data_IF_300496987076
#
_entry.id   IF_300496987076
#
_cell.length_a   1.000
_cell.length_b   1.000
_cell.length_c   1.000
_cell.angle_alpha   90.00
_cell.angle_beta   90.00
_cell.angle_gamma   90.00
#
_symmetry.space_group_name_H-M   'P 1'
#
loop_
_entity.id
_entity.type
_entity.pdbx_description
1 polymer ?
#
# COMPACT_ATOMS: atom_id res chain seq x y z
N UNK A 1 -22.45 -18.76 -76.10
CA UNK A 1 -23.56 -19.03 -75.22
C UNK A 1 -22.24 -19.95 -74.34
N UNK A 2 -22.29 -19.96 -72.74
CA UNK A 2 -22.85 -19.70 -71.58
C UNK A 2 -21.54 -19.22 -70.97
N UNK A 3 -21.65 -17.92 -70.45
CA UNK A 3 -21.16 -17.31 -69.19
C UNK A 3 -21.86 -17.77 -68.02
N UNK A 4 -20.64 -17.92 -67.20
CA UNK A 4 -21.14 -18.38 -65.57
C UNK A 4 -20.08 -17.88 -64.95
N UNK A 5 -20.36 -16.54 -63.95
CA UNK A 5 -19.94 -15.95 -63.22
C UNK A 5 -19.73 -16.44 -61.80
N UNK A 6 -18.45 -16.55 -61.13
CA UNK A 6 -18.66 -17.48 -59.64
C UNK A 6 -17.80 -15.65 -59.12
N UNK A 7 -18.94 -14.78 -58.31
CA UNK A 7 -19.07 -14.08 -57.45
C UNK A 7 -18.64 -15.07 -55.86
N UNK A 8 -17.65 -14.76 -55.32
CA UNK A 8 -17.07 -15.16 -54.15
C UNK A 8 -16.71 -13.88 -52.99
N UNK A 9 -17.75 -13.41 -52.82
CA UNK A 9 -17.55 -12.60 -51.35
C UNK A 9 -17.48 -13.35 -50.31
N UNK A 10 -16.00 -13.13 -50.20
CA UNK A 10 -14.86 -13.27 -49.06
C UNK A 10 -15.27 -11.98 -47.99
N UNK A 11 -16.48 -11.84 -47.58
CA UNK A 11 -16.64 -11.20 -46.32
C UNK A 11 -15.98 -11.83 -44.75
N UNK A 12 -14.96 -11.63 -44.88
CA UNK A 12 -13.77 -11.73 -43.30
C UNK A 12 -14.44 -10.35 -42.69
N UNK A 13 -14.99 -10.87 -41.58
CA UNK A 13 -15.83 -10.22 -40.50
C UNK A 13 -14.49 -9.68 -39.32
N UNK A 14 -14.16 -8.27 -39.09
CA UNK A 14 -13.65 -7.71 -38.42
C UNK A 14 -14.17 -8.17 -37.69
N UNK A 15 -13.77 -9.08 -36.31
CA UNK A 15 -13.61 -9.67 -35.32
C UNK A 15 -12.93 -8.39 -34.20
N UNK A 16 -13.57 -7.50 -33.81
CA UNK A 16 -13.34 -5.84 -32.45
C UNK A 16 -12.73 -7.11 -31.55
N UNK A 17 -11.49 -7.64 -31.04
CA UNK A 17 -10.72 -8.18 -29.77
C UNK A 17 -10.71 -7.27 -28.96
N UNK A 18 -12.27 -7.36 -28.04
CA UNK A 18 -12.41 -6.38 -27.04
C UNK A 18 -10.83 -5.50 -26.35
N UNK A 19 -10.60 -4.73 -26.68
CA UNK A 19 -9.67 -3.69 -25.85
C UNK A 19 -10.01 -4.13 -24.15
N UNK A 20 -9.56 -5.37 -23.59
CA UNK A 20 -9.45 -5.30 -22.03
C UNK A 20 -8.40 -4.21 -21.53
N UNK A 21 -9.47 -2.98 -21.27
CA UNK A 21 -9.12 -2.42 -20.48
C UNK A 21 -8.25 -2.62 -19.20
N UNK A 22 -7.34 -3.48 -18.99
CA UNK A 22 -6.56 -3.62 -17.82
C UNK A 22 -5.78 -1.72 -17.38
N UNK A 23 -7.39 -1.67 -16.35
CA UNK A 23 -6.65 -0.32 -15.98
C UNK A 23 -5.51 -0.46 -15.23
N UNK A 24 -4.04 -0.71 -15.66
CA UNK A 24 -3.26 -0.33 -14.81
C UNK A 24 -3.53 0.75 -13.52
N UNK A 25 -3.37 0.07 -12.40
CA UNK A 25 -3.50 1.71 -11.17
C UNK A 25 -1.47 1.90 -11.61
N UNK A 26 -0.97 2.66 -12.65
CA UNK A 26 0.22 3.08 -12.62
C UNK A 26 -0.30 4.23 -11.57
N UNK A 27 1.02 4.14 -10.66
CA UNK A 27 1.44 5.60 -9.95
C UNK A 27 1.59 6.29 -11.19
N UNK A 28 1.01 7.47 -11.22
CA UNK A 28 1.52 8.61 -12.24
C UNK A 28 2.39 8.76 -12.14
N UNK A 29 2.78 9.31 -13.56
CA UNK A 29 4.50 9.94 -13.43
C UNK A 29 4.26 11.48 -12.87
N UNK A 30 5.23 11.66 -12.14
CA UNK A 30 5.15 12.86 -11.35
C UNK A 30 4.68 13.86 -12.09
N UNK A 31 3.08 14.24 -12.10
CA UNK A 31 2.42 15.07 -12.65
C UNK A 31 2.28 15.93 -11.94
N UNK A 32 2.27 17.49 -12.13
CA UNK A 32 2.44 19.11 -11.73
C UNK A 32 1.67 18.19 -10.22
N UNK A 33 2.61 18.12 -8.94
CA UNK A 33 2.45 18.20 -7.51
C UNK A 33 1.49 19.18 -6.94
N UNK A 34 0.21 19.08 -6.89
CA UNK A 34 -0.43 20.25 -6.45
C UNK A 34 0.22 21.03 -5.23
N UNK A 35 1.01 22.07 -5.29
CA UNK A 35 1.70 22.73 -4.32
C UNK A 35 0.62 23.49 -3.26
N UNK A 36 0.13 23.16 -2.00
CA UNK A 36 -0.07 23.67 -1.20
C UNK A 36 0.42 24.73 -0.43
N UNK A 37 -0.34 25.62 0.08
CA UNK A 37 0.68 26.90 0.98
C UNK A 37 1.53 26.01 2.55
N UNK A 38 2.29 26.55 2.72
CA UNK A 38 3.02 25.94 4.10
C UNK A 38 2.32 25.66 4.84
N UNK A 39 1.14 26.39 5.42
CA UNK A 39 0.40 26.54 6.52
C UNK A 39 -1.22 25.67 6.23
N UNK A 40 -0.93 24.98 5.16
CA UNK A 40 -2.21 23.90 5.21
C UNK A 40 -1.94 22.82 6.16
N UNK A 41 -3.65 23.03 6.36
CA UNK A 41 -4.21 21.88 7.47
C UNK A 41 -4.94 20.95 6.53
N UNK A 42 -5.40 20.05 6.82
CA UNK A 42 -7.18 19.36 6.38
C UNK A 42 -7.52 20.34 7.05
N UNK A 43 -8.85 20.64 6.03
CA UNK A 43 -10.06 20.78 7.23
C UNK A 43 -10.09 19.56 7.95
N UNK A 44 -10.89 20.17 9.36
CA UNK A 44 -11.19 19.03 10.35
C UNK A 44 -12.77 19.04 10.01
N UNK A 45 -13.02 18.75 8.91
CA UNK A 45 -14.72 18.34 8.33
C UNK A 45 -15.17 16.79 8.85
N UNK A 46 -14.05 16.22 8.99
CA UNK A 46 -14.25 14.76 9.07
C UNK A 46 -13.66 14.40 10.69
N UNK A 47 -14.51 12.86 11.07
CA UNK A 47 -13.83 12.53 12.92
C UNK A 47 -13.72 11.08 12.27
N UNK A 48 -13.01 10.40 12.43
CA UNK A 48 -12.58 9.14 12.82
C UNK A 48 -13.40 8.29 14.16
N UNK A 49 -14.62 7.58 13.71
CA UNK A 49 -15.02 6.72 14.78
C UNK A 49 -14.46 5.41 15.09
N UNK A 50 -13.83 5.29 14.16
CA UNK A 50 -12.90 3.62 14.41
C UNK A 50 -12.12 3.37 13.02
N UNK A 51 -10.68 2.85 13.68
CA UNK A 51 -9.60 2.42 12.66
C UNK A 51 -8.98 1.21 13.11
N UNK A 52 -9.31 0.42 11.97
CA UNK A 52 -8.25 -1.33 12.29
C UNK A 52 -7.47 -0.97 11.42
N UNK A 53 -6.22 -0.99 11.47
CA UNK A 53 -5.54 -1.34 10.80
C UNK A 53 -4.50 -2.45 11.04
N UNK A 54 -4.59 -3.24 9.87
CA UNK A 54 -3.80 -4.39 9.76
C UNK A 54 -2.56 -4.45 8.87
N UNK A 55 -1.83 -4.90 9.65
CA UNK A 55 -0.33 -5.00 8.73
C UNK A 55 0.01 -6.26 8.05
N UNK A 56 0.02 -6.86 7.41
CA UNK A 56 0.59 -8.39 6.93
C UNK A 56 2.07 -8.74 6.51
N UNK A 57 3.33 -9.01 7.41
CA UNK A 57 4.58 -9.07 7.42
C UNK A 57 4.79 -10.56 6.54
N UNK A 58 4.11 -11.43 6.45
CA UNK A 58 3.82 -12.85 5.80
C UNK A 58 4.93 -12.57 4.14
N UNK A 59 5.06 -11.71 3.57
CA UNK A 59 5.79 -11.50 2.33
C UNK A 59 7.08 -10.52 2.57
N UNK A 60 7.89 -10.79 2.03
CA UNK A 60 9.23 -9.25 1.81
C UNK A 60 8.94 -7.87 1.72
N UNK A 61 7.84 -7.58 1.80
CA UNK A 61 7.22 -6.42 1.76
C UNK A 61 5.69 -6.20 2.49
N UNK A 62 5.78 -4.84 3.61
CA UNK A 62 4.73 -5.17 4.70
C UNK A 62 3.17 -4.67 3.82
N UNK A 63 2.26 -5.38 3.62
CA UNK A 63 1.10 -4.65 3.09
C UNK A 63 0.45 -4.02 4.41
N UNK A 64 -0.55 -3.07 4.14
CA UNK A 64 -1.15 -2.51 5.02
C UNK A 64 -2.72 -2.22 4.43
N UNK A 65 -3.78 -2.52 5.10
CA UNK A 65 -5.12 -2.28 5.28
C UNK A 65 -5.96 -1.80 6.59
N UNK A 66 -6.10 -0.82 6.31
CA UNK A 66 -6.58 0.42 7.17
C UNK A 66 -8.22 0.38 6.70
N UNK A 67 -9.31 0.31 7.91
CA UNK A 67 -10.43 0.36 7.30
C UNK A 67 -10.81 1.30 8.26
N UNK A 68 -11.46 2.81 7.98
CA UNK A 68 -11.71 4.30 8.48
C UNK A 68 -12.95 3.87 8.28
N UNK A 69 -13.85 4.31 9.74
CA UNK A 69 -15.34 4.56 9.89
C UNK A 69 -14.99 6.35 9.98
N UNK A 70 -15.33 6.90 8.52
CA UNK A 70 -15.50 8.24 8.75
C UNK A 70 -17.20 8.92 8.84
N UNK A 71 -16.88 10.13 9.75
CA UNK A 71 -18.04 10.73 9.93
C UNK A 71 -17.92 11.99 9.50
N UNK A 72 -18.65 12.34 8.81
CA UNK A 72 -18.79 14.04 8.40
C UNK A 72 -19.30 14.85 9.85
N UNK A 73 -18.65 15.47 10.30
CA UNK A 73 -18.98 16.24 11.54
C UNK A 73 -19.29 17.77 10.71
N UNK A 74 -19.08 18.54 9.78
CA UNK A 74 -19.23 19.23 9.54
C UNK A 74 -20.72 19.86 8.93
N UNK A 75 -21.59 20.98 9.09
CA UNK A 75 -22.80 21.21 8.60
C UNK A 75 -22.94 21.25 7.20
N UNK A 76 -21.94 20.95 6.23
CA UNK A 76 -22.24 20.83 4.52
C UNK A 76 -21.50 19.37 4.55
N UNK A 77 -22.42 18.76 2.80
CA UNK A 77 -21.77 17.62 2.43
C UNK A 77 -20.42 17.66 2.20
N UNK A 78 -19.67 16.54 2.43
CA UNK A 78 -18.01 16.52 2.17
C UNK A 78 -17.56 15.47 1.25
N UNK A 79 -16.62 15.78 0.13
CA UNK A 79 -16.61 14.41 -0.41
C UNK A 79 -14.77 14.66 -0.51
N UNK A 80 -14.09 15.14 0.06
CA UNK A 80 -12.62 15.00 0.15
C UNK A 80 -12.01 14.66 1.01
N UNK A 81 -11.47 13.49 1.42
CA UNK A 81 -10.44 12.91 2.38
C UNK A 81 -8.81 12.82 2.26
N UNK A 82 -8.13 13.08 3.13
CA UNK A 82 -6.99 13.08 3.21
C UNK A 82 -6.06 12.22 3.90
N UNK A 83 -5.42 11.46 3.36
CA UNK A 83 -4.44 10.31 3.89
C UNK A 83 -3.26 10.86 3.81
N UNK A 84 -2.28 11.09 4.92
CA UNK A 84 -0.88 12.09 4.98
C UNK A 84 0.34 10.54 5.50
N UNK A 85 1.02 10.96 4.73
CA UNK A 85 2.36 9.72 4.79
C UNK A 85 4.07 10.60 4.80
N UNK A 86 4.82 10.48 5.35
CA UNK A 86 5.86 11.12 5.32
C UNK A 86 6.58 11.04 4.05
N UNK A 87 7.71 12.10 4.00
CA UNK A 87 8.28 12.03 2.73
C UNK A 87 8.85 10.74 2.56
N UNK A 88 9.63 10.28 3.52
CA UNK A 88 10.42 8.77 3.40
C UNK A 88 9.16 8.06 3.49
N UNK A 89 8.11 7.88 3.50
CA UNK A 89 6.76 6.71 3.36
C UNK A 89 6.54 6.81 2.05
N UNK A 90 6.26 8.19 1.76
CA UNK A 90 5.95 8.14 0.29
C UNK A 90 6.68 7.86 -0.86
N UNK A 91 8.34 8.11 -0.71
CA UNK A 91 8.89 7.59 -1.34
C UNK A 91 9.01 5.86 -1.56
N UNK A 92 8.38 5.14 -1.02
CA UNK A 92 8.66 3.56 -0.76
C UNK A 92 7.10 3.19 -0.62
N UNK A 93 5.77 4.05 -0.85
CA UNK A 93 4.51 3.82 -1.30
C UNK A 93 4.67 3.05 -2.70
N UNK A 94 4.18 1.73 -3.06
CA UNK A 94 4.42 0.76 -3.98
C UNK A 94 2.99 0.46 -4.53
N UNK A 95 2.03 0.64 -3.54
CA UNK A 95 0.77 1.22 -4.73
C UNK A 95 -0.05 1.72 -3.30
N UNK A 96 -1.11 2.24 -3.17
CA UNK A 96 -2.15 2.83 -2.71
C UNK A 96 -3.60 2.80 -3.49
N UNK A 97 -4.44 2.39 -2.89
CA UNK A 97 -5.93 2.31 -3.55
C UNK A 97 -7.06 2.62 -2.18
N UNK A 98 -7.91 3.06 -2.39
CA UNK A 98 -9.24 3.45 -1.41
C UNK A 98 -10.46 3.00 -2.17
N UNK A 99 -10.89 2.08 -1.59
CA UNK A 99 -12.35 1.39 -1.75
C UNK A 99 -13.38 1.70 -0.70
N UNK A 100 -14.52 1.76 -1.17
CA UNK A 100 -15.69 1.66 -0.25
C UNK A 100 -15.67 0.11 0.53
N UNK A 101 -15.95 0.02 1.86
CA UNK A 101 -15.73 -1.41 2.62
C UNK A 101 -16.47 -2.30 2.47
N UNK A 102 -17.61 -1.17 2.14
CA UNK A 102 -19.22 -2.29 1.95
C UNK A 102 -19.29 -2.90 0.53
N UNK A 103 -18.37 -2.33 -0.36
CA UNK A 103 -18.10 -2.47 -2.22
C UNK A 103 -17.17 -2.49 -2.43
N UNK A 104 -16.52 -3.99 -2.51
CA UNK A 104 -15.44 -3.96 -2.81
C UNK A 104 -15.05 -4.31 -4.66
N UNK A 105 -16.09 -4.27 -5.27
CA UNK A 105 -16.22 -4.57 -6.24
C UNK A 105 -16.71 -3.38 -7.22
N UNK A 106 -16.57 -2.18 -6.59
CA UNK A 106 -16.90 -1.10 -7.06
C UNK A 106 -15.08 -0.54 -7.60
N UNK A 107 -14.99 0.43 -8.55
CA UNK A 107 -13.98 1.37 -8.92
C UNK A 107 -13.42 1.99 -7.73
N UNK A 108 -12.07 2.20 -7.37
CA UNK A 108 -11.18 2.34 -6.60
C UNK A 108 -11.52 3.99 -6.49
N UNK A 109 -11.31 4.70 -5.46
CA UNK A 109 -11.79 5.88 -5.12
C UNK A 109 -10.29 7.18 -6.14
N UNK A 110 -10.67 7.72 -6.56
CA UNK A 110 -9.74 8.99 -7.38
C UNK A 110 -9.47 9.20 -6.25
N UNK A 111 -7.74 9.46 -6.24
CA UNK A 111 -7.03 10.42 -5.66
C UNK A 111 -5.68 11.50 -6.10
N UNK A 112 -5.17 12.11 -5.70
CA UNK A 112 -4.08 13.32 -6.31
C UNK A 112 -3.03 13.19 -5.42
N UNK A 113 -1.49 13.00 -4.91
CA UNK A 113 -0.92 13.51 -4.57
C UNK A 113 -0.61 14.81 -4.15
N UNK A 114 -0.79 15.70 -3.28
CA UNK A 114 -0.63 17.10 -2.75
C UNK A 114 0.46 17.20 -2.19
N UNK A 115 1.61 18.07 -2.56
CA UNK A 115 1.99 18.53 -1.61
C UNK A 115 2.29 19.68 -0.92
N UNK A 116 3.22 20.06 0.00
CA UNK A 116 2.62 20.99 1.08
C UNK A 116 4.47 21.80 0.49
N UNK A 117 4.23 23.06 0.33
CA UNK A 117 5.19 24.12 0.19
C UNK A 117 6.04 23.85 1.54
N UNK A 118 7.22 24.43 0.69
CA UNK A 118 8.14 24.42 2.00
C UNK A 118 8.84 22.82 2.32
N UNK A 119 9.53 22.98 3.47
CA UNK A 119 10.42 21.52 3.86
C UNK A 119 9.41 20.57 5.34
N UNK A 120 8.20 20.69 4.48
CA UNK A 120 7.13 19.47 5.28
C UNK A 120 7.46 18.26 5.08
N UNK A 121 7.69 17.80 6.23
CA UNK A 121 8.17 15.89 6.66
C UNK A 121 6.84 15.06 5.78
N UNK A 122 5.47 15.71 5.34
CA UNK A 122 3.99 15.35 5.00
C UNK A 122 3.82 14.92 3.53
N UNK A 123 4.08 14.25 2.82
CA UNK A 123 3.09 13.84 1.67
C UNK A 123 1.62 13.86 1.68
N UNK A 124 0.55 14.55 1.65
CA UNK A 124 -0.69 14.48 2.12
C UNK A 124 -1.20 13.54 0.61
N UNK A 125 -2.46 12.45 0.44
CA UNK A 125 -2.93 12.22 -0.82
C UNK A 125 -4.58 12.24 -0.85
N UNK A 126 -5.19 13.61 -1.49
CA UNK A 126 -6.51 13.62 -1.42
C UNK A 126 -7.09 12.84 -2.41
N UNK A 127 -8.54 11.96 -1.21
CA UNK A 127 -9.09 11.34 -1.99
C UNK A 127 -10.35 12.09 -2.33
N UNK A 128 -10.72 11.90 -3.37
CA UNK A 128 -12.92 12.28 -3.83
C UNK A 128 -13.31 10.80 -3.70
N UNK A 129 -14.04 11.42 -2.60
CA UNK A 129 -15.46 10.68 -2.38
C UNK A 129 -16.16 10.00 -3.91
N UNK A 130 -16.60 9.17 -4.51
CA UNK A 130 -17.76 9.27 -5.07
C UNK A 130 -18.97 9.91 -5.36
N UNK A 131 -19.35 10.16 -3.95
CA UNK A 131 -20.76 10.81 -3.77
C UNK A 131 -20.32 11.58 -2.72
N UNK A 132 -20.66 13.21 -2.28
CA UNK A 132 -20.70 14.00 -1.03
C UNK A 132 -21.29 12.94 -0.08
N UNK A 133 -20.63 13.29 1.33
CA UNK A 133 -21.05 12.13 2.60
C UNK A 133 -22.10 13.29 3.36
N UNK A 134 -23.16 13.49 3.38
CA UNK A 134 -24.00 14.17 4.15
C UNK A 134 -23.47 14.59 5.29
N UNK A 135 -24.15 15.57 6.15
CA UNK A 135 -23.78 15.87 7.61
C UNK A 135 -24.36 14.64 8.47
N UNK A 136 -23.29 14.42 9.20
CA UNK A 136 -23.79 13.38 10.30
C UNK A 136 -23.30 12.18 9.66
N UNK A 137 -23.76 11.87 8.40
CA UNK A 137 -23.60 10.29 7.55
C UNK A 137 -22.02 9.54 7.96
N UNK A 138 -21.79 8.44 7.61
CA UNK A 138 -20.91 7.73 8.06
C UNK A 138 -20.86 6.67 6.30
N UNK A 139 -19.41 6.72 6.51
CA UNK A 139 -18.74 5.64 5.33
C UNK A 139 -17.34 4.99 5.70
N UNK A 140 -17.42 3.53 5.52
CA UNK A 140 -16.29 3.15 5.75
C UNK A 140 -15.36 2.80 4.24
N UNK A 141 -14.24 3.40 4.80
CA UNK A 141 -13.54 3.55 3.85
C UNK A 141 -12.41 2.07 3.90
N UNK A 142 -11.94 1.84 2.84
CA UNK A 142 -10.77 0.43 2.80
C UNK A 142 -9.49 1.16 2.00
N UNK A 143 -8.56 1.52 2.88
CA UNK A 143 -7.31 1.99 2.14
C UNK A 143 -6.36 1.04 2.03
N UNK A 144 -5.82 0.39 1.22
CA UNK A 144 -4.69 -0.39 1.14
C UNK A 144 -3.62 -0.39 0.53
N UNK A 145 -1.83 -0.33 0.79
CA UNK A 145 -1.22 0.09 0.51
C UNK A 145 -0.22 -0.72 0.71
N UNK A 146 1.14 -0.49 0.13
CA UNK A 146 2.08 -1.59 0.35
C UNK A 146 3.76 -0.21 0.57
N UNK A 147 4.66 -0.69 1.36
CA UNK A 147 5.89 0.11 1.71
C UNK A 147 7.07 -1.21 1.10
N UNK A 148 7.55 -0.96 0.10
CA UNK A 148 8.71 -1.45 -0.76
C UNK A 148 10.17 -1.04 0.12
N UNK A 149 11.05 -2.37 0.04
CA UNK A 149 12.87 -1.55 0.83
C UNK A 149 12.08 -1.11 2.67
N UNK A 150 11.36 -1.07 3.12
CA UNK A 150 10.78 -1.00 4.22
C UNK A 150 10.93 -2.04 5.43
N UNK A 151 11.53 -3.36 5.16
CA UNK A 151 12.00 -4.25 5.93
C UNK A 151 13.59 -4.68 5.69
N UNK A 152 14.56 -4.74 6.69
CA UNK A 152 15.86 -5.36 6.69
C UNK A 152 16.25 -6.45 7.54
N UNK A 153 17.22 -7.25 7.07
CA UNK A 153 17.75 -8.16 8.16
C UNK A 153 18.09 -7.89 9.46
N UNK A 154 18.06 -8.27 10.41
CA UNK A 154 19.22 -8.28 11.66
C UNK A 154 18.91 -9.64 12.22
N UNK A 155 19.82 -10.12 12.59
CA UNK A 155 21.19 -9.41 12.41
C UNK A 155 21.39 -9.55 10.67
N UNK A 156 22.56 -8.57 9.94
CA UNK A 156 22.39 -8.51 8.91
C UNK A 156 23.38 -9.44 7.85
N UNK A 157 23.86 -10.59 9.08
CA UNK A 157 24.69 -11.64 8.35
C UNK A 157 24.59 -13.01 9.12
N UNK A 158 23.71 -14.12 8.99
CA UNK A 158 23.68 -15.28 9.37
C UNK A 158 24.69 -16.52 9.01
N UNK A 159 25.06 -17.79 9.46
CA UNK A 159 25.44 -19.00 8.85
C UNK A 159 24.18 -19.45 7.72
N UNK A 160 25.13 -20.25 6.98
CA UNK A 160 23.98 -20.70 6.26
C UNK A 160 23.08 -21.07 6.00
N UNK A 161 22.84 -21.97 7.55
CA UNK A 161 21.74 -22.97 8.29
C UNK A 161 20.98 -22.22 9.32
N UNK A 162 21.40 -21.02 9.24
CA UNK A 162 20.54 -20.07 10.31
C UNK A 162 19.14 -19.69 10.08
N UNK A 163 18.66 -19.84 10.96
CA UNK A 163 17.08 -18.76 10.59
C UNK A 163 17.40 -17.17 10.22
N UNK A 164 16.87 -16.96 9.20
CA UNK A 164 16.62 -15.44 9.16
C UNK A 164 15.67 -14.72 9.65
N UNK A 165 16.29 -13.31 10.38
CA UNK A 165 14.57 -12.35 10.98
C UNK A 165 14.93 -11.02 10.39
N UNK A 166 14.09 -10.51 10.27
CA UNK A 166 13.96 -8.85 9.86
C UNK A 166 13.30 -8.36 11.02
N UNK A 167 13.20 -6.59 10.09
CA UNK A 167 12.97 -6.00 11.03
C UNK A 167 12.27 -5.44 10.71
N UNK A 168 10.79 -4.63 10.98
CA UNK A 168 10.35 -3.93 10.89
C UNK A 168 9.99 -2.33 11.61
N UNK A 169 9.87 -1.36 11.37
CA UNK A 169 9.68 -0.21 11.98
C UNK A 169 8.33 0.33 11.06
N UNK A 170 8.03 0.99 12.68
CA UNK A 170 6.37 1.68 12.19
C UNK A 170 5.69 2.32 13.71
N UNK A 171 4.30 2.75 12.67
CA UNK A 171 3.97 3.68 14.36
C UNK A 171 2.93 2.67 14.66
N UNK A 172 2.48 2.60 16.05
CA UNK A 172 1.37 1.48 16.70
C UNK A 172 -0.14 2.30 16.17
N UNK A 173 0.12 3.75 16.41
CA UNK A 173 -1.04 4.68 15.76
C UNK A 173 -1.05 4.72 14.16
N UNK A 174 -2.17 4.24 13.51
CA UNK A 174 -2.10 4.93 12.05
C UNK A 174 -2.17 6.32 12.21
N UNK A 175 -1.15 7.84 11.79
CA UNK A 175 -1.07 8.53 11.96
C UNK A 175 -2.11 9.90 10.95
N UNK A 176 -3.19 9.26 11.52
CA UNK A 176 -4.60 10.26 10.27
C UNK A 176 -4.48 11.39 10.68
N UNK A 177 -5.02 12.56 9.33
CA UNK A 177 -5.08 13.72 9.41
C UNK A 177 -6.16 13.97 10.02
N UNK A 178 -6.98 13.26 11.08
CA UNK A 178 -8.47 13.39 11.73
C UNK A 178 -7.80 12.74 13.16
N UNK A 179 -9.02 13.69 13.83
CA UNK A 179 -9.10 13.18 14.91
C UNK A 179 -10.08 11.73 15.52
N UNK A 180 -9.55 10.85 16.03
CA UNK A 180 -9.46 9.74 16.20
C UNK A 180 -9.85 8.97 17.15
N UNK A 181 -11.34 8.69 17.35
CA UNK A 181 -12.20 8.46 18.32
C UNK A 181 -11.78 6.52 19.58
N UNK A 182 -11.63 5.57 18.48
CA UNK A 182 -10.81 4.47 18.69
C UNK A 182 -9.96 3.84 17.50
N UNK A 183 -9.12 3.16 17.94
CA UNK A 183 -7.87 2.43 17.11
C UNK A 183 -7.02 1.81 17.46
N UNK A 184 -6.96 0.41 16.38
CA UNK A 184 -6.40 -0.80 17.02
C UNK A 184 -5.18 -0.84 15.38
N UNK A 185 -4.66 -1.76 15.57
CA UNK A 185 -2.63 -2.13 14.73
C UNK A 185 -3.18 -3.63 15.33
N UNK A 186 -3.33 -4.34 14.31
CA UNK A 186 -2.83 -6.07 14.23
C UNK A 186 -1.92 -6.15 13.15
N UNK A 187 -0.84 -7.29 13.70
CA UNK A 187 0.08 -7.33 12.78
C UNK A 187 -0.04 -8.83 12.55
N UNK A 188 0.07 -9.31 11.25
CA UNK A 188 0.51 -10.70 10.75
C UNK A 188 1.44 -11.14 10.46
N UNK A 189 2.43 -12.02 11.18
CA UNK A 189 3.43 -12.81 10.72
C UNK A 189 3.35 -13.93 10.30
N UNK A 190 4.54 -14.58 9.56
CA UNK A 190 4.65 -15.62 8.60
C UNK A 190 4.62 -16.81 9.93
N UNK A 191 4.54 -16.63 11.19
CA UNK A 191 4.86 -17.63 11.88
C UNK A 191 4.82 -17.07 13.27
N UNK A 192 4.73 -17.71 14.33
CA UNK A 192 4.76 -17.63 15.80
C UNK A 192 6.52 -17.18 16.27
N UNK A 193 7.46 -17.41 15.54
CA UNK A 193 8.36 -16.93 16.16
C UNK A 193 8.75 -15.37 15.56
N UNK A 194 8.81 -14.92 17.32
CA UNK A 194 8.41 -13.12 17.04
C UNK A 194 9.50 -12.87 18.35
N UNK A 195 10.84 -13.05 18.48
CA UNK A 195 11.61 -13.07 19.39
C UNK A 195 11.34 -11.35 20.11
N UNK A 196 11.48 -10.43 19.62
CA UNK A 196 11.30 -8.95 19.48
C UNK A 196 10.31 -8.21 19.62
N UNK A 197 9.56 -7.35 20.14
CA UNK A 197 8.55 -6.37 20.15
C UNK A 197 8.18 -5.14 20.86
N UNK A 198 8.19 -3.73 20.41
CA UNK A 198 7.97 -3.02 21.36
C UNK A 198 6.41 -3.13 22.52
N UNK A 199 6.57 -3.84 23.77
CA UNK A 199 5.26 -3.58 25.04
C UNK A 199 5.96 -2.37 25.38
N UNK A 200 4.61 -2.32 26.19
CA UNK A 200 4.47 -0.95 26.99
C UNK A 200 4.20 0.53 26.68
N UNK A 201 3.56 0.43 25.38
CA UNK A 201 3.44 1.76 24.63
C UNK A 201 2.67 2.75 25.58
N UNK A 202 2.90 3.60 25.51
CA UNK A 202 2.06 4.49 26.56
C UNK A 202 2.21 4.29 27.96
N UNK A 203 3.43 3.90 28.53
CA UNK A 203 3.41 3.27 29.90
C UNK A 203 2.44 1.84 30.38
N UNK A 204 1.83 1.23 29.34
CA UNK A 204 0.62 0.30 29.15
C UNK A 204 0.91 -0.93 28.94
N UNK A 205 1.42 -1.85 29.67
CA UNK A 205 2.20 -3.29 29.73
C UNK A 205 1.21 -4.21 29.06
N UNK A 206 0.02 -3.92 28.92
CA UNK A 206 -1.10 -4.67 27.85
C UNK A 206 -1.43 -4.13 26.99
N UNK A 207 -0.71 -2.65 26.48
CA UNK A 207 -0.78 -2.48 25.23
C UNK A 207 -0.77 -3.25 23.86
N UNK A 208 0.09 -3.95 24.34
CA UNK A 208 0.61 -4.81 22.75
C UNK A 208 0.32 -6.93 23.11
N UNK A 209 -0.39 -7.14 22.70
CA UNK A 209 -0.67 -8.74 22.94
C UNK A 209 -0.79 -9.24 21.58
N UNK A 210 0.39 -10.29 22.25
CA UNK A 210 0.83 -11.34 21.14
C UNK A 210 -0.03 -12.83 21.17
N UNK A 211 -0.88 -12.92 19.83
CA UNK A 211 -1.24 -14.43 20.03
C UNK A 211 -1.27 -15.08 18.85
N UNK A 212 0.13 -16.31 19.03
CA UNK A 212 0.27 -16.97 17.88
C UNK A 212 1.27 -16.04 16.91
N UNK A 213 0.83 -15.91 15.72
CA UNK A 213 1.44 -15.46 14.87
C UNK A 213 0.99 -13.67 14.88
N UNK A 214 -0.06 -13.39 15.63
CA UNK A 214 -0.33 -12.61 15.70
C UNK A 214 0.09 -11.10 16.78
N UNK A 215 -0.04 -9.94 16.17
CA UNK A 215 0.86 -9.21 17.89
C UNK A 215 -0.67 -8.26 17.35
N UNK A 216 -1.22 -7.59 18.25
CA UNK A 216 -1.78 -6.57 18.36
C UNK A 216 -1.66 -5.47 18.99
N UNK A 217 -1.99 -4.20 19.06
CA UNK A 217 -1.87 -2.71 19.36
C UNK A 217 -2.47 -1.97 19.28
N UNK A 218 -3.39 -1.94 21.24
CA UNK A 218 -4.64 -1.43 21.39
C UNK A 218 -5.51 -1.86 22.00
N UNK A 219 -6.69 -2.16 21.94
CA UNK A 219 -7.37 -0.78 21.92
C UNK A 219 -7.11 0.74 22.11
N UNK A 220 -7.00 1.71 21.24
CA UNK A 220 -6.35 2.97 21.86
C UNK A 220 -7.50 3.96 21.47
N UNK A 221 -7.76 4.85 22.27
CA UNK A 221 -9.29 5.81 22.50
C UNK A 221 -8.69 7.36 22.68
N UNK A 222 -9.47 7.85 21.84
CA UNK A 222 -9.47 9.31 21.60
C UNK A 222 -7.57 10.02 21.58
N UNK A 223 -7.50 9.39 20.30
CA UNK A 223 -5.95 9.38 19.22
C UNK A 223 -6.12 11.07 18.95
N UNK A 224 -5.67 11.88 19.45
CA UNK A 224 -5.57 13.44 18.36
C UNK A 224 -4.88 12.90 16.78
N UNK A 225 -5.28 14.36 16.04
CA UNK A 225 -4.53 14.26 14.61
C UNK A 225 -3.25 14.14 14.32
N UNK A 226 -2.74 13.57 13.76
CA UNK A 226 -1.21 12.93 13.76
C UNK A 226 -0.22 12.43 13.95
N UNK A 227 -1.20 12.01 15.28
CA UNK A 227 -0.02 11.01 16.71
C UNK A 227 0.31 9.84 16.00
N UNK A 228 1.89 10.19 16.30
CA UNK A 228 2.64 8.99 15.54
C UNK A 228 3.23 8.25 17.61
N UNK A 229 3.62 7.13 16.78
CA UNK A 229 4.14 6.15 18.24
C UNK A 229 5.28 5.30 17.78
N UNK A 230 6.50 5.32 17.66
CA UNK A 230 7.02 4.56 17.04
C UNK A 230 7.14 2.94 17.71
N UNK A 231 7.54 1.85 16.82
CA UNK A 231 7.39 0.44 17.73
C UNK A 231 8.20 -0.26 16.70
N UNK A 232 8.89 -1.39 17.19
CA UNK A 232 9.55 -2.56 16.14
C UNK A 232 9.39 -3.64 16.53
N UNK A 233 9.30 -4.40 15.51
CA UNK A 233 8.98 -5.50 15.48
C UNK A 233 10.21 -6.48 14.95
N UNK A 234 10.77 -7.75 15.38
CA UNK A 234 11.70 -8.57 14.92
C UNK A 234 11.18 -9.84 14.41
N UNK A 235 10.83 -10.58 13.50
CA UNK A 235 10.19 -11.77 13.18
C UNK A 235 10.90 -12.72 12.57
N UNK A 236 10.94 -13.85 12.45
CA UNK A 236 11.59 -15.14 11.52
C UNK A 236 10.74 -14.85 10.38
N UNK A 237 11.66 -14.36 9.61
CA UNK A 237 11.25 -14.85 8.03
C UNK A 237 12.29 -15.34 7.37
N UNK A 238 12.03 -16.40 6.60
CA UNK A 238 13.11 -17.36 5.71
C UNK A 238 12.80 -17.10 4.24
N UNK A 239 11.85 -16.52 3.89
CA UNK A 239 11.76 -16.87 2.23
C UNK A 239 12.31 -15.41 1.57
N UNK A 240 13.02 -15.26 0.50
CA UNK A 240 14.47 -14.68 -0.10
C UNK A 240 13.41 -13.19 -0.09
N UNK A 241 14.32 -12.40 -0.26
CA UNK A 241 13.97 -10.72 -0.37
C UNK A 241 14.37 -10.03 -1.66
N UNK A 242 13.61 -10.95 -2.47
CA UNK A 242 14.04 -10.12 -3.87
C UNK A 242 13.58 -8.92 -3.86
N UNK A 243 14.50 -8.00 -4.52
CA UNK A 243 14.69 -7.10 -5.05
C UNK A 243 14.79 -6.94 -6.80
N UNK A 244 14.30 -6.23 -7.29
CA UNK A 244 14.64 -5.58 -9.07
C UNK A 244 15.17 -4.46 -8.77
N UNK A 245 16.03 -4.29 -9.41
CA UNK A 245 17.07 -2.91 -9.33
C UNK A 245 17.08 -2.38 -10.19
N UNK A 246 16.47 -3.35 -11.42
CA UNK A 246 16.72 -2.54 -12.48
C UNK A 246 15.36 -3.74 -13.73
N UNK A 247 14.70 -3.37 -14.71
CA UNK A 247 13.66 -4.24 -15.04
C UNK A 247 13.52 -3.37 -16.62
N UNK A 248 13.93 -4.00 -17.64
CA UNK A 248 14.08 -3.10 -19.09
C UNK A 248 13.10 -4.30 -19.77
N UNK A 249 11.87 -3.70 -20.44
CA UNK A 249 11.08 -4.22 -21.61
C UNK A 249 10.91 -4.04 -22.94
N UNK A 250 11.60 -5.03 -23.57
CA UNK A 250 11.22 -4.70 -25.09
C UNK A 250 10.24 -5.18 -25.39
N UNK A 251 9.18 -4.58 -26.46
CA UNK A 251 8.16 -4.76 -27.20
C UNK A 251 8.25 -4.15 -28.10
N UNK A 252 8.25 -5.53 -29.26
CA UNK A 252 8.36 -5.44 -30.58
C UNK A 252 6.65 -5.78 -31.52
N UNK A 253 6.53 -5.54 -32.14
CA UNK A 253 4.74 -5.52 -32.84
C UNK A 253 5.35 -5.70 -34.33
N UNK A 254 5.46 -6.49 -35.18
CA UNK A 254 5.16 -7.06 -36.11
C UNK A 254 3.42 -7.06 -37.13
N UNK A 255 3.43 -6.26 -38.29
CA UNK A 255 2.32 -6.53 -38.59
C UNK A 255 2.47 -7.33 -40.02
N UNK A 256 3.92 -7.64 -40.19
CA UNK A 256 3.99 -8.70 -41.40
C UNK A 256 4.14 -10.13 -40.50
N UNK A 257 4.28 -9.94 -39.26
CA UNK A 257 4.08 -11.71 -39.12
C UNK A 257 3.23 -11.07 -38.26
N UNK A 258 1.82 -10.29 -37.59
CA UNK A 258 0.52 -10.31 -37.33
C UNK A 258 0.96 -10.98 -35.89
N UNK A 259 2.57 -10.59 -35.38
CA UNK A 259 2.77 -11.03 -34.04
C UNK A 259 2.79 -9.66 -33.17
N UNK A 260 3.00 -9.81 -31.49
CA UNK A 260 4.10 -8.90 -30.67
C UNK A 260 4.40 -10.20 -29.87
N UNK A 261 5.83 -9.74 -29.84
CA UNK A 261 7.09 -10.39 -29.16
C UNK A 261 7.19 -9.65 -27.67
N UNK A 262 7.62 -10.16 -26.47
CA UNK A 262 8.36 -9.29 -25.25
C UNK A 262 9.56 -9.99 -25.23
N UNK A 263 10.90 -8.96 -24.43
CA UNK A 263 11.56 -9.18 -23.77
C UNK A 263 12.05 -8.71 -23.03
N UNK A 264 12.17 -9.37 -21.45
CA UNK A 264 12.57 -8.89 -20.30
C UNK A 264 14.02 -8.75 -20.20
N UNK A 265 14.51 -8.02 -19.39
CA UNK A 265 15.76 -8.27 -18.93
C UNK A 265 15.81 -7.71 -17.20
N UNK A 266 16.03 -8.15 -16.25
CA UNK A 266 15.94 -8.22 -15.42
C UNK A 266 17.28 -8.33 -14.17
N UNK A 267 17.92 -7.04 -13.57
CA UNK A 267 18.83 -7.28 -12.60
C UNK A 267 17.85 -7.76 -11.65
N UNK A 268 18.25 -8.50 -10.75
CA UNK A 268 17.91 -8.67 -9.08
C UNK A 268 18.90 -9.15 -7.86
N UNK A 269 18.32 -8.88 -6.87
CA UNK A 269 19.38 -8.61 -5.60
C UNK A 269 18.21 -9.64 -4.65
N UNK A 270 18.96 -10.55 -4.11
CA UNK A 270 18.16 -10.93 -2.70
C UNK A 270 19.07 -10.18 -1.43
N UNK A 271 17.90 -9.24 -1.18
CA UNK A 271 18.30 -8.15 0.23
C UNK A 271 17.98 -8.94 1.35
N UNK A 272 17.76 -10.44 1.39
CA UNK A 272 18.64 -11.03 2.85
C UNK A 272 19.13 -10.99 3.97
N UNK A 273 19.48 -11.28 4.62
CA UNK A 273 20.65 -11.64 5.24
C UNK A 273 21.67 -11.87 4.82
N UNK A 274 22.92 -11.27 5.04
CA UNK A 274 24.39 -12.48 3.85
C UNK A 274 24.66 -13.30 4.41
N UNK A 275 25.57 -14.18 4.12
CA UNK A 275 26.59 -15.19 4.94
C UNK A 275 27.53 -14.50 5.71
N UNK A 276 27.50 -15.60 7.05
CA UNK A 276 28.58 -14.47 8.14
C UNK A 276 29.92 -15.26 7.63
N UNK A 277 29.78 -16.68 6.66
CA UNK A 277 31.07 -16.55 6.29
C UNK A 277 30.96 -17.41 4.73
N UNK A 278 32.07 -17.35 4.21
CA UNK A 278 32.05 -17.81 2.71
C UNK A 278 30.93 -18.97 2.52
N UNK A 279 30.15 -19.02 1.50
CA UNK A 279 29.43 -19.70 1.10
C UNK A 279 30.08 -21.72 1.15
N UNK A 280 29.12 -22.16 1.60
CA UNK A 280 29.78 -23.89 1.61
C UNK A 280 28.58 -24.56 1.29
N UNK A 281 29.26 -25.54 0.18
CA UNK A 281 27.68 -26.47 -0.85
C UNK A 281 28.05 -27.99 0.15
N UNK A 282 28.81 -27.98 0.90
CA UNK A 282 28.70 -29.45 1.62
C UNK A 282 27.91 -28.92 2.86
#
# INVERSE_FOLDING_TARGET
MVNIKALSLATAVLSFAGAALSKSTTTKPAAAQNILPSTFTPPQVFKNTNIVRAINLEKSYPRNVVNVVIENVSPEAQDEYYIPFTTAQAEKLGNLEVKDNKDLTSPSFSFEAVSIDGASDTQLYKVQLPQPLAPKAKQTLRISYAFLSSVRPLPAAVAQQDPQFLVYEFSAYWPSAYATTQQETEIKFPGANVPEYTAGVEGNADSAKKTGSKLTYGPYKKVAAGTTQPVRVRYEHTQPLIHVSRLERDIEVSHWGGNIAFEDRYTIVNQAANLSTQFNRV
#
